data_IF_682897956937
#
_entry.id   IF_682897956937
#
_cell.length_a   1.000
_cell.length_b   1.000
_cell.length_c   1.000
_cell.angle_alpha   90.00
_cell.angle_beta   90.00
_cell.angle_gamma   90.00
#
_symmetry.space_group_name_H-M   'P 1'
#
loop_
_entity.id
_entity.type
_entity.pdbx_description
1 polymer ?
#
# COMPACT_ATOMS: atom_id res chain seq x y z
N UNK A 1 3.66 -31.60 37.46
CA UNK A 1 2.48 -32.49 36.59
C UNK A 1 2.39 -31.97 35.14
N UNK A 2 3.73 -33.04 34.26
CA UNK A 2 3.45 -33.15 33.02
C UNK A 2 2.44 -33.98 32.52
N UNK A 3 2.01 -33.28 31.45
CA UNK A 3 1.07 -34.31 30.68
C UNK A 3 1.97 -33.82 29.24
N UNK A 4 2.40 -35.04 28.96
CA UNK A 4 2.48 -35.68 27.60
C UNK A 4 1.36 -36.05 26.59
N UNK A 5 0.77 -36.21 25.66
CA UNK A 5 0.04 -36.67 25.09
C UNK A 5 0.67 -36.95 23.36
N UNK A 6 0.95 -38.17 23.10
CA UNK A 6 1.21 -39.22 21.78
C UNK A 6 0.91 -38.96 20.96
N UNK A 7 1.19 -39.07 19.85
CA UNK A 7 1.19 -39.42 18.40
C UNK A 7 0.33 -40.91 18.10
N UNK A 8 -0.55 -41.14 17.56
CA UNK A 8 -1.36 -42.36 16.89
C UNK A 8 -1.03 -41.60 15.61
N UNK A 9 -0.73 -42.52 14.48
CA UNK A 9 -0.41 -42.89 13.14
C UNK A 9 -1.02 -43.83 12.35
N UNK A 10 -1.71 -44.06 11.52
CA UNK A 10 -1.84 -45.19 10.71
C UNK A 10 -2.80 -44.43 9.12
N UNK A 11 -2.86 -45.44 8.09
CA UNK A 11 -2.25 -45.57 7.14
C UNK A 11 -2.19 -44.72 6.05
N UNK A 12 -1.22 -44.46 4.87
CA UNK A 12 -1.16 -43.90 3.44
C UNK A 12 -1.86 -44.84 2.58
N UNK A 13 -2.75 -44.16 1.84
CA UNK A 13 -3.66 -44.96 0.92
C UNK A 13 -2.89 -44.48 -0.33
N UNK A 14 -1.66 -45.33 -1.19
CA UNK A 14 -1.04 -44.99 -2.41
C UNK A 14 -1.93 -44.88 -3.66
N UNK A 15 -2.12 -43.58 -4.32
CA UNK A 15 -2.46 -43.38 -5.54
C UNK A 15 -1.57 -43.28 -6.78
N UNK A 16 -1.99 -44.50 -7.60
CA UNK A 16 -0.95 -44.52 -9.00
C UNK A 16 -0.79 -43.16 -9.35
N UNK A 17 0.38 -42.51 -10.14
CA UNK A 17 1.29 -41.70 -11.00
C UNK A 17 0.67 -42.57 -12.45
N UNK A 18 0.12 -41.86 -13.38
CA UNK A 18 -0.02 -42.42 -14.66
C UNK A 18 1.31 -41.19 -15.30
N UNK A 19 2.10 -41.57 -15.40
CA UNK A 19 3.10 -40.93 -16.52
C UNK A 19 2.69 -40.29 -17.43
N UNK A 20 2.47 -39.43 -18.23
CA UNK A 20 2.25 -38.72 -19.05
C UNK A 20 3.26 -37.64 -19.70
N UNK A 21 3.92 -38.26 -20.54
CA UNK A 21 5.15 -36.96 -21.34
C UNK A 21 4.49 -36.42 -22.19
N UNK A 22 4.56 -34.61 -22.16
CA UNK A 22 4.04 -33.86 -23.22
C UNK A 22 5.63 -33.19 -23.55
N UNK A 23 5.83 -33.15 -24.08
CA UNK A 23 7.02 -32.53 -24.90
C UNK A 23 6.41 -31.46 -25.35
N UNK A 24 7.07 -29.98 -24.27
CA UNK A 24 7.04 -28.28 -24.78
C UNK A 24 7.69 -28.35 -26.22
N UNK A 25 7.34 -28.06 -27.21
CA UNK A 25 8.25 -27.10 -27.74
C UNK A 25 8.09 -25.67 -27.64
N UNK A 26 9.44 -25.07 -27.62
CA UNK A 26 10.11 -23.68 -27.46
C UNK A 26 9.45 -23.35 -29.10
N UNK A 27 8.64 -22.11 -29.27
CA UNK A 27 8.67 -20.94 -30.01
C UNK A 27 9.36 -19.79 -29.02
N UNK A 28 10.06 -19.37 -29.78
CA UNK A 28 10.13 -17.64 -29.73
C UNK A 28 10.13 -16.71 -30.51
N UNK A 29 9.02 -15.77 -29.90
CA UNK A 29 8.32 -14.91 -30.35
C UNK A 29 8.10 -13.79 -29.12
N UNK A 30 8.80 -12.50 -29.33
CA UNK A 30 9.22 -10.94 -28.41
C UNK A 30 7.44 -10.89 -28.71
N UNK A 31 6.75 -10.29 -27.49
CA UNK A 31 5.56 -9.86 -27.47
C UNK A 31 6.07 -8.59 -26.79
N UNK A 32 5.59 -7.61 -27.94
CA UNK A 32 5.72 -5.97 -26.89
C UNK A 32 4.32 -5.39 -26.14
N UNK A 33 4.91 -4.72 -24.75
CA UNK A 33 3.94 -4.67 -24.06
C UNK A 33 2.47 -3.79 -24.38
N UNK A 34 1.49 -4.52 -23.98
CA UNK A 34 0.52 -3.18 -23.85
C UNK A 34 0.06 -3.16 -22.33
N UNK A 35 0.13 -1.54 -22.41
CA UNK A 35 -0.74 -1.10 -20.74
C UNK A 35 -2.02 -0.62 -21.20
N UNK A 36 -2.91 -2.03 -20.46
CA UNK A 36 -4.10 -1.53 -21.24
C UNK A 36 -5.04 -1.18 -19.91
N UNK A 37 -5.71 -0.52 -19.25
CA UNK A 37 -6.34 -0.09 -18.90
C UNK A 37 -6.49 1.87 -19.45
N UNK A 38 -7.38 2.22 -20.30
CA UNK A 38 -8.50 2.92 -20.48
C UNK A 38 -9.34 2.75 -21.20
N UNK A 39 -10.47 3.20 -20.23
CA UNK A 39 -11.77 2.89 -20.91
C UNK A 39 -12.22 3.60 -22.40
N UNK A 40 -13.09 2.76 -23.28
CA UNK A 40 -12.60 3.57 -24.33
C UNK A 40 -13.66 4.34 -24.80
N UNK A 41 -14.64 5.84 -23.95
CA UNK A 41 -16.04 6.74 -24.24
C UNK A 41 -15.53 8.07 -23.72
N UNK A 42 -13.95 8.77 -23.68
CA UNK A 42 -14.11 9.98 -23.69
C UNK A 42 -13.07 10.48 -25.21
N UNK A 43 -14.27 11.52 -25.91
CA UNK A 43 -13.28 11.71 -26.92
C UNK A 43 -12.13 13.21 -26.27
N UNK A 44 -11.25 13.00 -26.70
CA UNK A 44 -9.68 13.57 -26.36
C UNK A 44 -10.12 15.18 -26.80
N UNK A 45 -9.88 16.65 -25.98
CA UNK A 45 -9.76 17.57 -26.09
C UNK A 45 -8.39 17.78 -27.12
N UNK A 46 -8.55 18.83 -27.61
CA UNK A 46 -7.02 19.15 -28.42
C UNK A 46 -5.73 19.24 -28.19
N UNK A 47 -4.88 19.07 -28.98
CA UNK A 47 -3.48 18.71 -28.66
C UNK A 47 -2.95 19.85 -28.81
N UNK A 48 -1.58 19.74 -27.63
CA UNK A 48 -0.35 20.32 -27.16
C UNK A 48 0.89 19.37 -27.02
N UNK A 49 1.58 20.21 -27.60
CA UNK A 49 2.72 19.20 -27.81
C UNK A 49 3.59 18.15 -27.21
N UNK A 50 4.30 17.01 -27.44
CA UNK A 50 5.57 16.72 -27.07
C UNK A 50 5.67 16.01 -25.73
N UNK A 51 5.26 14.71 -25.97
CA UNK A 51 5.52 13.18 -24.99
C UNK A 51 6.81 13.10 -25.33
N UNK A 52 7.97 13.50 -24.86
CA UNK A 52 9.23 12.61 -24.90
C UNK A 52 9.37 11.36 -24.46
N UNK A 53 9.24 10.21 -25.34
CA UNK A 53 9.29 9.22 -24.80
C UNK A 53 10.91 9.07 -24.00
N UNK A 54 10.83 8.46 -22.81
CA UNK A 54 12.41 8.37 -22.16
C UNK A 54 12.65 6.71 -23.05
N UNK A 55 13.95 7.04 -23.93
CA UNK A 55 14.77 6.15 -24.17
C UNK A 55 15.30 4.98 -22.96
N UNK A 56 14.75 3.32 -23.67
CA UNK A 56 15.50 2.66 -22.84
C UNK A 56 17.35 2.83 -23.45
N UNK A 57 17.81 3.13 -22.28
CA UNK A 57 19.39 3.32 -22.58
C UNK A 57 20.05 2.18 -23.03
N UNK A 58 20.49 2.02 -24.25
CA UNK A 58 21.20 1.38 -24.86
C UNK A 58 22.82 1.13 -24.09
N UNK A 59 23.44 0.34 -23.87
CA UNK A 59 24.71 -0.04 -23.08
C UNK A 59 26.05 1.17 -23.74
N UNK A 60 25.75 1.92 -22.90
CA UNK A 60 26.93 2.96 -23.18
C UNK A 60 28.45 2.71 -23.08
N UNK A 61 29.08 2.67 -23.71
CA UNK A 61 30.65 2.40 -23.60
C UNK A 61 30.95 3.28 -22.00
N UNK A 62 31.63 1.94 -20.57
CA UNK A 62 31.97 2.27 -19.74
C UNK A 62 32.99 3.52 -19.82
N UNK A 63 32.79 4.78 -19.78
CA UNK A 63 34.04 5.72 -19.10
C UNK A 63 33.90 5.02 -17.61
N UNK A 64 36.00 4.81 -18.17
CA UNK A 64 36.25 4.27 -16.90
C UNK A 64 35.69 4.74 -15.45
N UNK A 65 34.99 4.43 -14.86
CA UNK A 65 35.27 4.98 -13.39
C UNK A 65 36.52 4.85 -12.54
N UNK A 66 36.86 5.84 -12.91
CA UNK A 66 38.24 6.62 -11.69
C UNK A 66 37.72 6.54 -10.34
N UNK A 67 38.53 5.21 -9.94
CA UNK A 67 38.29 4.98 -8.54
C UNK A 67 38.09 5.93 -7.46
N UNK A 68 36.65 6.62 -7.65
CA UNK A 68 36.20 7.70 -6.31
C UNK A 68 37.10 7.39 -5.22
N UNK A 69 37.72 8.52 -4.78
CA UNK A 69 38.19 8.41 -3.47
C UNK A 69 37.25 8.03 -2.41
N UNK A 70 37.17 6.95 -0.97
CA UNK A 70 36.29 6.77 -0.38
C UNK A 70 35.94 8.03 0.43
N UNK A 71 36.78 8.87 0.78
CA UNK A 71 36.38 10.46 1.13
C UNK A 71 35.63 11.36 0.29
N UNK A 72 35.55 11.13 -1.42
CA UNK A 72 34.56 12.07 -1.68
C UNK A 72 33.72 11.28 -2.22
N UNK A 73 33.36 9.66 -2.40
CA UNK A 73 32.20 9.33 -2.35
C UNK A 73 31.43 9.45 -0.78
N UNK A 74 32.05 9.33 0.65
CA UNK A 74 31.48 9.79 2.17
C UNK A 74 30.82 11.07 1.89
N UNK A 75 31.38 12.60 1.39
CA UNK A 75 31.07 13.68 1.18
C UNK A 75 30.02 13.79 0.30
N UNK A 76 30.28 13.19 -1.20
CA UNK A 76 28.33 12.86 -1.72
C UNK A 76 27.79 11.97 -1.01
N UNK A 77 27.87 11.35 -0.38
CA UNK A 77 26.83 10.30 0.55
C UNK A 77 26.01 11.83 1.30
N UNK A 78 26.70 12.52 2.50
CA UNK A 78 26.66 13.75 3.14
C UNK A 78 25.27 14.66 2.11
N UNK A 79 25.80 15.00 0.95
CA UNK A 79 25.50 15.90 0.39
C UNK A 79 24.39 15.18 -0.52
N UNK A 80 23.95 14.16 -0.57
CA UNK A 80 22.79 13.60 -1.01
C UNK A 80 21.58 13.47 0.45
N UNK A 81 22.44 13.33 1.13
CA UNK A 81 21.47 13.31 2.35
C UNK A 81 20.67 15.11 2.42
N UNK A 82 21.51 15.84 2.54
CA UNK A 82 21.54 17.22 1.97
C UNK A 82 20.48 17.67 1.25
N UNK A 83 20.87 17.36 -0.27
CA UNK A 83 19.83 17.64 -0.95
C UNK A 83 18.18 16.92 -1.25
N UNK A 84 18.54 15.69 -0.43
CA UNK A 84 17.15 14.51 0.01
C UNK A 84 15.98 15.59 1.13
N UNK A 85 17.02 16.23 2.34
CA UNK A 85 16.24 17.16 2.86
C UNK A 85 15.82 17.88 2.60
N UNK A 86 16.37 18.81 1.83
CA UNK A 86 15.82 20.22 0.77
C UNK A 86 14.57 19.62 0.17
N UNK A 87 14.48 18.61 -0.33
CA UNK A 87 13.42 17.68 -1.16
C UNK A 87 12.34 17.20 -0.40
N UNK A 88 12.52 18.00 1.19
CA UNK A 88 11.11 17.48 2.16
C UNK A 88 11.24 15.80 2.30
N UNK A 89 12.05 14.93 2.03
CA UNK A 89 12.46 13.62 2.68
C UNK A 89 12.91 14.45 3.97
N UNK A 90 12.20 13.18 5.00
CA UNK A 90 12.51 13.05 6.22
C UNK A 90 14.48 12.63 6.86
N UNK A 91 14.16 11.75 5.71
CA UNK A 91 15.48 10.61 5.75
C UNK A 91 16.02 10.08 4.61
N UNK A 92 17.23 10.07 4.28
CA UNK A 92 18.07 9.64 3.20
C UNK A 92 18.92 8.82 3.56
N UNK A 93 18.84 7.38 3.26
CA UNK A 93 20.70 6.36 3.82
C UNK A 93 20.69 5.18 2.21
N UNK A 94 21.23 4.96 2.58
CA UNK A 94 22.28 4.10 1.32
C UNK A 94 22.36 2.65 1.87
N UNK A 95 21.95 1.87 1.28
CA UNK A 95 21.81 0.41 1.63
C UNK A 95 22.91 -0.29 0.41
N UNK A 96 23.07 -1.41 1.34
CA UNK A 96 23.55 -2.70 0.43
C UNK A 96 22.03 -2.81 -0.36
N UNK A 97 22.65 -3.78 -1.61
CA UNK A 97 21.77 -4.04 -2.32
C UNK A 97 21.22 -6.06 -2.12
N UNK A 98 22.54 -6.53 -1.54
CA UNK A 98 22.41 -8.23 -1.53
C UNK A 98 20.77 -8.03 0.04
N UNK A 99 19.94 -8.89 -0.54
CA UNK A 99 18.81 -8.84 0.07
C UNK A 99 18.62 -10.52 0.01
N UNK A 100 19.80 -11.32 0.32
CA UNK A 100 19.38 -13.11 -0.19
C UNK A 100 18.75 -13.05 1.05
N UNK A 101 18.37 -12.72 2.35
CA UNK A 101 18.27 -12.81 3.56
C UNK A 101 16.15 -12.83 3.35
N UNK A 102 15.83 -12.25 2.60
CA UNK A 102 14.76 -11.66 3.10
C UNK A 102 14.18 -12.96 2.05
N UNK A 103 15.06 -13.18 0.87
CA UNK A 103 13.96 -14.25 -0.54
C UNK A 103 13.15 -15.51 0.22
N UNK A 104 13.50 -16.20 1.39
CA UNK A 104 12.92 -17.28 1.78
C UNK A 104 11.79 -16.86 2.51
N UNK A 105 11.34 -15.72 2.74
CA UNK A 105 9.91 -15.21 3.40
C UNK A 105 9.10 -14.81 2.62
N UNK A 106 9.94 -14.25 1.36
CA UNK A 106 9.03 -14.00 -0.17
C UNK A 106 8.32 -15.27 -0.49
N UNK A 107 9.32 -15.98 -0.78
CA UNK A 107 8.96 -17.68 -1.18
C UNK A 107 7.78 -18.22 -0.43
N UNK A 108 8.35 -18.43 0.95
CA UNK A 108 7.41 -19.29 1.75
C UNK A 108 5.95 -18.41 1.93
N UNK A 109 5.48 -16.78 1.61
CA UNK A 109 4.65 -16.11 1.45
C UNK A 109 3.76 -15.88 -0.12
N UNK A 110 4.74 -16.66 -0.69
CA UNK A 110 4.03 -16.70 -1.97
C UNK A 110 3.19 -18.20 -2.18
N UNK A 111 4.00 -19.19 -1.66
CA UNK A 111 3.30 -20.64 -1.47
C UNK A 111 2.74 -20.69 -0.75
N UNK A 112 2.52 -20.21 0.24
CA UNK A 112 0.98 -19.76 1.14
C UNK A 112 -0.35 -18.80 0.51
N UNK A 113 0.32 -18.62 -1.33
CA UNK A 113 -1.09 -17.59 -1.72
C UNK A 113 -1.41 -16.60 -0.53
N UNK A 114 -0.44 -16.18 -0.06
CA UNK A 114 -1.02 -14.63 0.94
C UNK A 114 -0.84 -13.27 0.34
N UNK A 115 -0.62 -13.46 -1.03
CA UNK A 115 -0.72 -12.33 -2.01
C UNK A 115 -2.03 -12.28 -2.57
N UNK A 116 -2.70 -13.56 -2.12
CA UNK A 116 -4.36 -12.89 -3.08
C UNK A 116 -3.95 -13.09 -4.54
N UNK A 117 -4.75 -12.09 -5.37
CA UNK A 117 -5.20 -11.76 -7.02
C UNK A 117 -4.10 -11.12 -7.26
N UNK A 118 -2.75 -10.61 -6.40
CA UNK A 118 -1.50 -9.48 -7.12
C UNK A 118 -0.58 -10.24 -7.72
N UNK A 119 -0.65 -11.37 -8.30
CA UNK A 119 -0.06 -11.60 -9.48
C UNK A 119 1.69 -11.21 -9.70
N UNK A 120 1.30 -9.95 -9.51
CA UNK A 120 2.84 -9.29 -10.05
C UNK A 120 3.23 -9.79 -8.67
N UNK A 121 2.75 -10.02 -7.55
CA UNK A 121 3.66 -10.63 -6.72
C UNK A 121 4.98 -12.09 -7.05
N UNK A 122 4.22 -13.00 -7.71
CA UNK A 122 4.43 -13.86 -8.18
C UNK A 122 5.36 -13.77 -9.86
N UNK A 123 5.01 -13.23 -10.66
CA UNK A 123 5.08 -13.02 -11.79
C UNK A 123 6.85 -12.91 -12.31
N UNK A 124 7.12 -12.77 -11.46
CA UNK A 124 8.76 -12.31 -11.63
C UNK A 124 9.79 -12.58 -10.95
N UNK A 125 9.73 -13.55 -9.67
CA UNK A 125 10.39 -14.66 -8.98
C UNK A 125 10.99 -14.13 -8.03
N UNK A 126 12.34 -13.91 -8.31
CA UNK A 126 13.04 -13.11 -6.86
C UNK A 126 13.76 -12.02 -7.76
N UNK A 127 13.40 -11.26 -8.82
CA UNK A 127 13.77 -9.67 -8.96
C UNK A 127 13.63 -8.81 -8.17
N UNK A 128 12.37 -8.95 -7.39
CA UNK A 128 12.79 -8.46 -6.37
C UNK A 128 13.24 -8.44 -5.02
N UNK A 129 14.03 -9.15 -4.91
CA UNK A 129 14.59 -9.31 -4.10
C UNK A 129 16.30 -9.03 -4.48
N UNK A 130 16.25 -9.23 -5.70
CA UNK A 130 18.03 -8.74 -6.94
C UNK A 130 17.53 -7.56 -7.22
N UNK A 131 18.21 -6.55 -6.61
CA UNK A 131 17.95 -4.86 -7.29
C UNK A 131 19.24 -5.14 -8.59
N UNK A 132 20.05 -5.64 -9.03
CA UNK A 132 21.02 -6.41 -9.97
C UNK A 132 19.82 -6.66 -11.24
N UNK A 133 19.33 -7.84 -11.12
CA UNK A 133 18.32 -8.35 -12.26
C UNK A 133 16.92 -7.33 -12.49
N UNK A 134 16.97 -6.24 -11.65
CA UNK A 134 16.07 -4.98 -12.19
C UNK A 134 16.63 -4.16 -12.92
N UNK A 135 17.53 -3.83 -12.30
CA UNK A 135 18.34 -2.94 -13.19
C UNK A 135 19.76 -2.91 -12.90
N UNK A 136 20.48 -3.68 -14.05
CA UNK A 136 21.79 -4.03 -14.25
C UNK A 136 23.06 -3.17 -13.73
N UNK A 137 24.41 -3.35 -13.27
CA UNK A 137 24.88 -2.13 -12.80
C UNK A 137 24.67 -1.77 -11.38
N UNK A 138 23.91 -2.11 -10.75
CA UNK A 138 23.46 -1.90 -9.78
C UNK A 138 24.27 -2.56 -8.76
N UNK A 139 24.72 -1.28 -7.81
CA UNK A 139 25.58 -1.18 -6.25
C UNK A 139 25.20 -1.11 -5.18
N UNK A 140 24.40 0.12 -4.99
CA UNK A 140 23.85 0.69 -3.99
C UNK A 140 22.31 1.03 -4.38
N UNK A 141 21.61 1.11 -2.87
CA UNK A 141 20.37 1.72 -3.47
C UNK A 141 20.27 2.86 -1.86
N UNK A 142 19.90 4.59 -2.61
CA UNK A 142 19.39 5.20 -2.18
C UNK A 142 18.49 5.40 -1.77
N UNK A 143 17.67 5.10 -0.07
CA UNK A 143 16.38 4.59 0.17
C UNK A 143 15.74 6.07 1.08
N UNK A 144 14.89 6.82 0.55
CA UNK A 144 14.44 8.04 1.13
C UNK A 144 12.55 7.75 2.18
N UNK A 145 12.72 7.98 3.24
CA UNK A 145 11.41 8.46 3.60
C UNK A 145 10.60 9.64 3.60
N UNK A 146 9.21 9.76 3.56
CA UNK A 146 8.58 11.37 3.57
C UNK A 146 7.39 11.04 4.49
N UNK A 147 7.06 11.63 4.99
CA UNK A 147 6.21 11.40 6.48
C UNK A 147 4.53 12.25 5.17
N UNK A 148 3.60 11.55 6.05
CA UNK A 148 2.24 12.27 5.32
C UNK A 148 1.07 12.20 6.06
N UNK A 149 1.41 12.12 7.61
CA UNK A 149 0.42 12.70 8.10
C UNK A 149 -0.18 14.05 7.95
N UNK A 150 -1.59 14.14 7.22
CA UNK A 150 -2.14 15.66 7.40
C UNK A 150 -1.61 16.41 8.46
N UNK A 151 -1.30 17.51 7.73
CA UNK A 151 -1.06 19.10 9.17
C UNK A 151 -2.39 19.41 9.94
N UNK A 152 -3.52 19.41 9.06
CA UNK A 152 -4.96 18.96 10.10
C UNK A 152 -5.03 18.66 11.18
N UNK A 153 -4.62 16.89 10.73
CA UNK A 153 -4.48 15.96 11.94
C UNK A 153 -3.67 16.47 13.22
N UNK A 154 -3.07 17.39 13.35
CA UNK A 154 -1.90 17.56 14.56
C UNK A 154 -2.19 19.13 15.14
N UNK A 155 -3.58 19.92 15.22
CA UNK A 155 -3.34 21.43 15.58
C UNK A 155 -3.14 21.24 17.05
N UNK A 156 -2.27 22.40 17.28
CA UNK A 156 -1.26 22.96 18.47
C UNK A 156 -2.67 22.97 19.59
N UNK A 157 -2.46 22.13 20.81
CA UNK A 157 -3.12 21.48 22.18
C UNK A 157 -4.18 20.52 20.87
N UNK A 158 -4.18 19.85 20.66
CA UNK A 158 -5.39 18.89 19.73
C UNK A 158 -4.77 17.51 20.88
N UNK A 159 -5.58 16.91 21.16
CA UNK A 159 -5.65 15.25 21.62
C UNK A 159 -4.81 14.16 20.64
N UNK A 160 -3.78 13.59 21.25
CA UNK A 160 -3.78 12.18 20.06
C UNK A 160 -3.90 12.04 19.30
N UNK A 161 -3.42 12.64 17.84
CA UNK A 161 -3.97 12.52 16.47
C UNK A 161 -4.66 11.37 15.96
N UNK A 162 -4.14 10.08 16.80
CA UNK A 162 -4.57 8.79 16.53
C UNK A 162 -5.83 8.31 17.32
N UNK A 163 -5.93 8.83 18.06
CA UNK A 163 -7.34 8.64 19.18
C UNK A 163 -8.57 9.79 18.59
N UNK A 164 -8.19 10.67 17.42
CA UNK A 164 -9.07 11.11 16.50
C UNK A 164 -9.72 10.25 15.61
N UNK A 165 -8.92 9.51 15.05
CA UNK A 165 -8.48 8.86 13.79
C UNK A 165 -9.38 7.50 14.37
N UNK A 166 -8.92 7.00 15.86
CA UNK A 166 -9.54 5.61 16.07
C UNK A 166 -11.26 6.23 16.27
N UNK A 167 -11.40 7.26 16.74
CA UNK A 167 -12.68 7.94 16.97
C UNK A 167 -13.63 7.75 15.88
N UNK A 168 -13.08 8.13 14.89
CA UNK A 168 -14.28 7.68 13.30
C UNK A 168 -14.02 6.49 12.82
N UNK A 169 -13.62 5.36 13.51
CA UNK A 169 -14.39 3.89 13.16
C UNK A 169 -15.31 4.15 14.26
N UNK A 170 -16.20 5.14 15.61
CA UNK A 170 -17.33 4.32 16.26
C UNK A 170 -18.66 5.25 14.82
N UNK A 171 -17.81 6.39 14.67
CA UNK A 171 -19.03 6.90 13.86
C UNK A 171 -19.61 6.51 12.77
N UNK A 172 -21.32 5.80 12.89
CA UNK A 172 -22.08 5.34 11.55
C UNK A 172 -21.78 6.25 10.75
N UNK A 173 -22.32 7.52 10.55
CA UNK A 173 -22.51 8.27 9.40
C UNK A 173 -20.94 8.74 8.88
N UNK A 174 -20.07 8.37 9.20
CA UNK A 174 -18.39 8.73 8.46
C UNK A 174 -18.22 7.68 7.83
N UNK A 175 -17.44 7.94 6.83
CA UNK A 175 -16.62 6.64 6.06
C UNK A 175 -15.28 6.95 6.52
N UNK A 176 -14.60 6.04 6.36
CA UNK A 176 -12.82 5.99 6.39
C UNK A 176 -12.29 5.76 5.55
N UNK A 177 -11.39 6.32 4.88
CA UNK A 177 -9.87 6.48 4.22
C UNK A 177 -8.90 6.37 4.96
N UNK A 178 -7.84 5.78 4.71
CA UNK A 178 -6.78 5.69 5.03
C UNK A 178 -5.53 7.05 5.07
N UNK A 179 -4.80 7.23 5.48
CA UNK A 179 -4.88 8.74 5.70
C UNK A 179 -3.68 8.96 4.76
N UNK A 180 -2.93 7.95 4.26
CA UNK A 180 -1.77 8.01 3.26
C UNK A 180 -2.59 8.53 1.53
N UNK A 181 -4.26 8.01 1.84
CA UNK A 181 -4.69 7.98 0.17
C UNK A 181 -5.49 9.86 -0.02
N UNK A 182 -5.70 10.43 1.08
CA UNK A 182 -6.28 11.64 1.56
C UNK A 182 -5.97 13.10 0.64
N UNK A 183 -4.59 12.53 0.56
CA UNK A 183 -3.68 13.73 -0.81
C UNK A 183 -3.97 13.35 -1.85
N UNK A 184 -2.55 13.79 -2.24
CA UNK A 184 -2.21 13.48 -3.76
C UNK A 184 -1.51 11.92 -3.82
N UNK A 185 -1.54 11.73 -4.78
CA UNK A 185 -1.08 10.08 -5.04
C UNK A 185 0.62 10.71 -4.84
N UNK A 186 0.87 9.73 -3.86
CA UNK A 186 2.37 9.55 -3.34
C UNK A 186 3.25 9.10 -4.35
N UNK A 187 2.96 8.36 -5.23
CA UNK A 187 3.59 8.15 -6.40
C UNK A 187 4.51 9.22 -7.15
N UNK A 188 3.62 10.09 -7.45
CA UNK A 188 3.81 11.12 -8.53
C UNK A 188 4.55 12.11 -7.82
N UNK A 189 4.36 12.34 -6.44
CA UNK A 189 4.99 13.45 -5.58
C UNK A 189 6.76 12.67 -5.21
N UNK A 190 6.79 11.56 -4.89
CA UNK A 190 7.61 11.05 -4.36
C UNK A 190 8.53 10.68 -6.06
N UNK A 191 8.18 10.04 -6.63
CA UNK A 191 9.07 10.34 -7.89
C UNK A 191 9.74 10.89 -8.87
N UNK A 192 8.86 12.33 -8.76
CA UNK A 192 9.03 13.46 -8.96
C UNK A 192 10.51 14.29 -8.17
N UNK A 193 10.29 13.91 -6.82
CA UNK A 193 11.57 14.59 -5.63
C UNK A 193 12.70 13.18 -6.24
N UNK A 194 12.82 12.17 -6.35
CA UNK A 194 13.79 11.14 -6.41
C UNK A 194 14.47 11.55 -7.74
N UNK A 195 13.55 11.57 -8.62
CA UNK A 195 14.43 12.43 -10.10
C UNK A 195 14.94 13.25 -9.77
N UNK A 196 14.23 14.18 -8.80
CA UNK A 196 15.02 15.72 -8.38
C UNK A 196 16.79 15.81 -7.99
N UNK A 197 16.61 14.65 -7.29
CA UNK A 197 17.56 14.07 -6.13
C UNK A 197 18.62 13.49 -7.24
N UNK A 198 17.88 12.66 -8.25
CA UNK A 198 19.19 12.28 -9.18
C UNK A 198 19.94 12.87 -10.85
N UNK A 199 18.84 13.41 -10.40
CA UNK A 199 18.93 14.80 -11.61
C UNK A 199 20.23 16.07 -10.87
N UNK A 200 20.20 16.25 -9.42
CA UNK A 200 21.16 16.79 -8.78
C UNK A 200 22.79 16.26 -8.49
N UNK A 201 22.67 15.00 -8.40
CA UNK A 201 23.51 14.15 -8.04
C UNK A 201 24.48 14.08 -9.54
N UNK A 202 23.59 13.93 -10.86
CA UNK A 202 24.10 13.54 -12.08
C UNK A 202 24.54 15.12 -12.50
N UNK A 203 24.23 16.23 -11.77
CA UNK A 203 24.57 17.55 -11.84
C UNK A 203 26.22 18.02 -11.31
N UNK A 204 26.56 17.19 -9.94
CA UNK A 204 27.97 17.25 -9.48
C UNK A 204 29.08 16.29 -9.42
N UNK A 205 28.49 14.89 -10.57
CA UNK A 205 29.67 14.17 -10.41
C UNK A 205 29.22 13.48 -11.94
N UNK A 206 28.55 14.30 -12.83
CA UNK A 206 28.35 13.49 -14.24
C UNK A 206 27.70 12.56 -14.33
N UNK A 207 27.16 11.63 -15.36
CA UNK A 207 26.31 10.88 -15.86
C UNK A 207 26.96 9.71 -14.92
N UNK A 208 26.12 8.66 -14.56
CA UNK A 208 26.09 7.51 -13.91
C UNK A 208 24.59 6.86 -13.81
N UNK A 209 24.61 5.60 -13.80
CA UNK A 209 23.73 4.72 -13.95
C UNK A 209 22.80 4.62 -13.01
N UNK A 210 21.39 4.99 -12.85
CA UNK A 210 20.33 4.81 -11.97
C UNK A 210 19.09 4.57 -12.36
N UNK A 211 18.12 4.08 -11.30
CA UNK A 211 17.21 4.50 -11.79
C UNK A 211 15.99 4.56 -10.41
N UNK A 212 15.13 5.21 -10.78
CA UNK A 212 13.94 5.71 -9.39
C UNK A 212 12.32 4.70 -9.48
N UNK A 213 12.28 4.31 -8.52
CA UNK A 213 11.37 3.53 -7.81
C UNK A 213 10.65 4.31 -6.76
N UNK A 214 9.14 3.83 -6.85
CA UNK A 214 8.09 4.17 -5.94
C UNK A 214 7.17 2.82 -5.89
N UNK A 215 7.19 2.36 -5.25
CA UNK A 215 5.93 0.92 -4.79
C UNK A 215 5.39 0.39 -6.13
N UNK A 216 4.75 0.91 -7.35
CA UNK A 216 4.37 0.64 -8.76
C UNK A 216 5.76 -0.48 -9.37
N UNK A 217 6.64 -0.43 -9.03
CA UNK A 217 8.03 -1.26 -9.13
C UNK A 217 8.32 -2.82 -8.35
N UNK A 218 8.59 -3.87 -9.07
CA UNK A 218 8.95 -4.96 -8.39
C UNK A 218 10.21 -5.04 -7.35
N UNK A 219 10.27 -3.86 -6.58
CA UNK A 219 11.32 -3.55 -5.24
C UNK A 219 11.24 -3.97 -4.02
N UNK A 220 12.10 -4.80 -2.94
CA UNK A 220 11.36 -4.94 -1.89
C UNK A 220 12.05 -3.75 -0.96
N UNK A 221 10.76 -2.33 -1.18
CA UNK A 221 10.97 -1.75 -0.37
C UNK A 221 11.88 -1.45 0.72
N UNK A 222 10.64 -2.11 1.92
CA UNK A 222 10.75 -2.71 3.43
C UNK A 222 12.17 -3.16 3.68
N UNK A 223 12.64 -4.24 2.65
CA UNK A 223 13.82 -4.44 2.93
C UNK A 223 14.99 -4.04 2.56
N UNK A 224 15.21 -3.41 1.28
CA UNK A 224 15.99 -2.52 1.22
C UNK A 224 16.22 -1.18 2.31
N UNK A 225 15.11 -0.96 3.01
CA UNK A 225 15.12 0.27 3.89
C UNK A 225 15.38 -0.18 5.00
N UNK A 226 15.13 -1.01 5.43
CA UNK A 226 15.59 -1.69 7.03
C UNK A 226 17.17 -1.93 6.49
N UNK A 227 17.46 -2.55 5.73
CA UNK A 227 19.73 -2.66 5.20
C UNK A 227 19.77 -1.68 5.66
N UNK A 228 19.08 -0.30 5.07
CA UNK A 228 19.89 0.83 5.08
C UNK A 228 19.43 1.58 5.71
N UNK A 229 19.41 0.80 7.15
CA UNK A 229 19.57 1.75 8.22
C UNK A 229 18.18 2.59 8.51
N UNK A 230 17.40 2.87 7.11
CA UNK A 230 16.03 3.56 7.48
C UNK A 230 15.16 3.13 9.00
N UNK A 231 15.48 2.13 9.02
CA UNK A 231 14.59 1.31 10.26
C UNK A 231 14.15 -0.16 10.39
N UNK A 232 13.53 -0.95 11.21
CA UNK A 232 13.47 -2.22 10.66
C UNK A 232 11.91 -2.13 10.79
N UNK A 233 11.45 -3.83 9.74
CA UNK A 233 10.53 -4.00 9.75
C UNK A 233 9.75 -4.78 10.97
N UNK A 234 8.28 -3.62 11.58
CA UNK A 234 7.37 -4.63 12.60
C UNK A 234 6.84 -5.29 11.97
N UNK A 235 6.41 -5.87 13.31
CA UNK A 235 5.04 -6.92 13.59
C UNK A 235 4.13 -7.05 12.13
N UNK A 236 3.85 -5.95 11.99
CA UNK A 236 2.86 -5.54 11.30
C UNK A 236 3.31 -5.30 9.38
N UNK A 237 4.61 -5.75 9.31
CA UNK A 237 5.17 -6.05 7.75
C UNK A 237 5.56 -5.08 7.22
N UNK A 238 5.32 -3.39 8.18
CA UNK A 238 5.59 -1.87 7.13
C UNK A 238 7.07 -1.74 8.10
N UNK A 239 7.49 -0.71 7.40
CA UNK A 239 9.02 -0.62 7.83
C UNK A 239 8.78 0.63 9.76
N UNK A 240 9.21 0.62 10.45
CA UNK A 240 9.36 1.23 11.05
C UNK A 240 10.55 2.16 12.00
N UNK A 241 10.64 3.15 11.90
CA UNK A 241 11.72 4.24 12.59
C UNK A 241 11.15 5.21 13.82
N UNK A 242 12.39 4.71 14.48
CA UNK A 242 12.25 5.43 16.21
C UNK A 242 11.86 6.39 16.36
N UNK A 243 12.04 7.31 15.29
CA UNK A 243 11.42 9.02 15.81
C UNK A 243 10.44 9.31 14.94
N UNK A 244 10.12 8.38 13.78
CA UNK A 244 9.03 8.75 13.32
C UNK A 244 7.23 7.68 12.47
N UNK A 245 7.51 6.94 13.58
CA UNK A 245 6.84 5.80 13.73
C UNK A 245 6.93 5.08 12.31
N UNK A 246 5.82 4.97 11.40
CA UNK A 246 5.52 4.33 10.10
C UNK A 246 4.56 5.02 9.63
N UNK A 247 4.31 6.20 9.66
CA UNK A 247 3.32 7.16 8.82
C UNK A 247 4.27 7.72 8.24
N UNK A 248 4.71 7.15 7.20
CA UNK A 248 5.69 7.42 6.11
C UNK A 248 5.99 6.85 4.41
N UNK A 249 6.05 7.50 3.71
CA UNK A 249 6.38 6.28 2.14
C UNK A 249 7.75 6.52 1.65
N UNK A 250 7.59 5.31 1.15
CA UNK A 250 9.43 4.80 0.79
C UNK A 250 9.33 5.33 -1.02
N UNK A 251 10.32 5.28 -0.60
CA UNK A 251 11.28 5.41 -2.50
C UNK A 251 12.54 5.17 -2.27
N UNK A 252 12.53 5.00 -3.56
CA UNK A 252 14.55 4.37 -3.86
C UNK A 252 14.84 4.99 -5.17
N UNK A 253 16.04 4.98 -5.17
CA UNK A 253 16.94 5.44 -6.33
C UNK A 253 18.13 4.23 -6.46
N UNK A 254 17.56 3.23 -7.41
CA UNK A 254 18.91 1.79 -7.64
C UNK A 254 20.20 2.84 -8.33
N UNK A 255 21.62 2.65 -7.91
CA UNK A 255 22.23 3.33 -8.28
C UNK A 255 23.89 2.61 -8.42
N UNK A 256 24.31 2.80 -9.59
CA UNK A 256 25.60 1.73 -10.06
C UNK A 256 27.17 2.90 -8.84
N UNK A 257 27.03 3.92 -8.49
CA UNK A 257 27.78 4.23 -7.87
C UNK A 257 28.28 3.55 -6.41
N UNK A 258 29.33 3.28 -5.85
CA UNK A 258 29.93 2.17 -4.47
C UNK A 258 29.67 3.09 -3.88
N UNK A 259 28.42 4.18 -3.11
CA UNK A 259 28.25 4.88 -1.96
C UNK A 259 28.88 4.19 -1.00
N UNK A 260 29.00 4.47 0.36
CA UNK A 260 29.02 3.75 1.61
C UNK A 260 27.68 3.27 1.87
N UNK A 261 27.81 2.11 2.68
CA UNK A 261 26.55 2.01 3.05
C UNK A 261 25.99 2.27 4.33
N UNK A 262 24.96 2.64 4.96
CA UNK A 262 24.57 2.76 6.16
C UNK A 262 24.73 1.35 6.94
N UNK A 263 24.54 1.12 8.19
CA UNK A 263 24.25 -0.15 8.93
C UNK A 263 22.74 0.13 9.10
N UNK A 264 22.10 -1.22 9.31
CA UNK A 264 21.10 -1.63 9.51
C UNK A 264 20.71 -1.04 11.17
N UNK A 265 18.95 -1.23 11.46
CA UNK A 265 18.47 -0.81 12.88
C UNK A 265 18.76 -1.91 13.14
N UNK A 266 18.17 -1.88 14.35
CA UNK A 266 17.75 -3.52 15.29
C UNK A 266 16.14 -3.26 15.28
N UNK A 267 15.66 -4.25 16.00
CA UNK A 267 13.96 -4.45 15.81
C UNK A 267 14.07 -4.01 17.56
N UNK A 268 12.96 -3.65 17.31
CA UNK A 268 12.27 -2.43 18.42
C UNK A 268 10.88 -2.73 18.79
N UNK A 269 10.29 -4.04 18.38
CA UNK A 269 9.03 -4.30 18.77
C UNK A 269 8.66 -5.54 20.04
N UNK A 270 9.72 -5.96 20.57
CA UNK A 270 10.01 -6.51 21.54
C UNK A 270 8.79 -7.75 21.91
N UNK A 271 8.18 -7.51 23.04
CA UNK A 271 7.22 -8.47 23.36
C UNK A 271 5.69 -7.92 22.77
N UNK A 272 5.66 -6.62 22.16
CA UNK A 272 4.59 -6.17 21.69
C UNK A 272 3.46 -6.79 21.10
N UNK A 273 2.08 -6.89 20.87
CA UNK A 273 1.88 -7.29 20.15
C UNK A 273 0.31 -7.05 19.50
N UNK A 274 0.31 -5.07 19.98
CA UNK A 274 -1.12 -4.48 19.56
C UNK A 274 -1.56 -4.63 17.90
N UNK A 275 -0.52 -4.37 17.16
CA UNK A 275 -0.93 -4.50 15.58
C UNK A 275 -1.72 -5.53 15.30
N UNK A 276 -1.48 -6.76 15.88
CA UNK A 276 -1.80 -8.46 15.41
C UNK A 276 -3.33 -8.40 16.36
N UNK A 277 -3.53 -7.82 17.78
CA UNK A 277 -4.95 -7.72 18.32
C UNK A 277 -5.56 -6.93 17.64
N UNK A 278 -5.15 -5.46 17.18
CA UNK A 278 -6.61 -4.83 16.77
C UNK A 278 -7.37 -4.91 15.45
N UNK A 279 -5.97 -6.24 14.47
CA UNK A 279 -6.49 -5.98 13.55
C UNK A 279 -7.91 -6.88 13.41
N UNK A 280 -9.01 -6.22 12.19
CA UNK A 280 -10.16 -6.41 12.69
C UNK A 280 -10.51 -7.76 11.67
N UNK A 281 -9.84 -7.88 11.28
CA UNK A 281 -9.62 -9.59 10.59
C UNK A 281 -8.81 -10.45 10.30
N UNK A 282 -8.27 -10.47 11.87
CA UNK A 282 -6.58 -11.04 11.92
C UNK A 282 -5.97 -11.23 10.07
N UNK A 283 -5.65 -10.98 9.80
CA UNK A 283 -4.81 -10.64 8.67
C UNK A 283 -3.22 -10.81 9.12
N UNK A 284 -3.22 -10.13 10.24
CA UNK A 284 -1.80 -10.76 10.49
C UNK A 284 -1.65 -11.77 11.11
N UNK A 285 -0.87 -12.95 10.68
CA UNK A 285 -1.49 -13.97 11.10
C UNK A 285 -1.00 -14.89 12.15
N UNK A 286 1.38 -14.16 12.37
CA UNK A 286 2.00 -14.27 12.96
C UNK A 286 2.93 -12.72 13.06
N UNK A 287 3.79 -12.61 13.50
CA UNK A 287 4.75 -11.60 13.61
C UNK A 287 5.05 -11.77 12.24
N UNK A 288 5.46 -10.41 11.26
CA UNK A 288 6.18 -10.36 10.12
C UNK A 288 5.50 -11.12 8.92
N UNK A 289 3.96 -11.91 9.37
CA UNK A 289 3.51 -12.43 8.53
C UNK A 289 2.00 -11.96 8.32
N UNK A 290 1.95 -11.46 6.92
CA UNK A 290 0.40 -10.92 6.94
C UNK A 290 -0.21 -11.85 5.67
N UNK A 291 -1.19 -12.11 5.59
CA UNK A 291 -2.45 -12.76 4.52
C UNK A 291 -2.83 -11.53 4.00
N UNK A 292 -2.97 -11.11 3.12
CA UNK A 292 -3.09 -10.10 2.04
C UNK A 292 -4.76 -10.14 1.68
N UNK A 293 -4.85 -11.61 1.81
CA UNK A 293 -6.06 -12.22 1.48
C UNK A 293 -7.27 -11.69 2.25
N UNK A 294 -6.80 -11.28 3.80
CA UNK A 294 -7.89 -10.90 5.21
C UNK A 294 -7.67 -9.67 5.41
N UNK A 295 -6.84 -8.73 4.63
CA UNK A 295 -6.19 -7.34 5.04
C UNK A 295 -7.07 -6.83 4.38
N UNK A 296 -7.84 -5.92 5.33
CA UNK A 296 -8.92 -4.57 4.80
C UNK A 296 -8.34 -4.26 3.48
N UNK A 297 -6.95 -3.11 3.65
CA UNK A 297 -6.18 -2.70 3.06
C UNK A 297 -6.30 -3.69 1.61
N UNK A 298 -5.75 -4.51 1.25
CA UNK A 298 -6.15 -5.48 0.11
C UNK A 298 -7.55 -5.66 -0.31
N UNK A 299 -8.49 -5.82 0.60
CA UNK A 299 -9.44 -6.23 0.25
C UNK A 299 -10.33 -4.89 -0.38
N UNK A 300 -10.13 -3.77 0.29
CA UNK A 300 -10.68 -2.19 -0.33
C UNK A 300 -9.87 -2.01 -1.81
N UNK A 301 -8.55 -2.65 -2.06
CA UNK A 301 -7.79 -1.85 -2.95
C UNK A 301 -7.35 -3.26 -4.16
N UNK A 302 -6.88 -3.85 -4.17
CA UNK A 302 -6.39 -4.64 -5.17
C UNK A 302 -7.46 -5.90 -5.64
N UNK A 303 -7.68 -6.70 -4.34
CA UNK A 303 -8.92 -7.40 -4.31
C UNK A 303 -10.45 -6.90 -5.72
N UNK A 304 -10.68 -7.56 -6.99
CA UNK A 304 -11.34 -6.78 -7.59
C UNK A 304 -12.63 -7.45 -7.29
N UNK A 305 -12.87 -8.44 -6.78
CA UNK A 305 -13.85 -9.36 -6.87
C UNK A 305 -15.16 -8.83 -5.86
N UNK A 306 -16.11 -9.78 -4.94
CA UNK A 306 -16.50 -9.33 -4.17
C UNK A 306 -15.91 -9.66 -2.58
N UNK A 307 -16.09 -9.44 -1.76
CA UNK A 307 -15.50 -9.01 -0.61
C UNK A 307 -16.21 -10.19 -0.22
N UNK A 308 -15.30 -11.23 0.48
CA UNK A 308 -15.90 -12.48 1.62
C UNK A 308 -17.04 -11.78 2.60
N UNK A 309 -18.00 -12.71 2.66
CA UNK A 309 -18.82 -12.33 3.28
C UNK A 309 -18.48 -12.53 4.73
N UNK A 310 -17.69 -13.13 5.36
CA UNK A 310 -16.97 -13.09 7.17
C UNK A 310 -16.33 -12.22 7.20
N UNK A 311 -15.44 -10.68 5.82
CA UNK A 311 -14.76 -9.94 6.57
C UNK A 311 -15.50 -8.76 6.30
N UNK A 312 -17.36 -9.07 5.73
CA UNK A 312 -17.75 -7.13 5.37
C UNK A 312 -17.84 -6.93 6.66
N UNK A 313 -18.64 -7.76 8.19
CA UNK A 313 -18.87 -7.14 9.14
C UNK A 313 -17.74 -6.79 10.06
N UNK A 314 -16.48 -7.01 10.04
CA UNK A 314 -15.08 -6.43 11.13
C UNK A 314 -14.47 -5.46 9.70
N UNK A 315 -14.86 -4.99 8.54
CA UNK A 315 -14.54 -4.37 8.21
C UNK A 315 -14.97 -2.41 8.85
N UNK A 316 -16.59 -2.41 9.30
CA UNK A 316 -16.96 -1.26 9.82
C UNK A 316 -17.26 -0.35 8.70
N UNK A 317 -16.58 1.02 9.19
CA UNK A 317 -16.66 1.92 8.00
C UNK A 317 -15.42 2.49 7.25
N UNK A 318 -14.49 1.16 7.13
CA UNK A 318 -13.25 1.76 6.24
C UNK A 318 -13.55 1.15 4.65
N UNK A 319 -13.58 2.60 4.14
CA UNK A 319 -14.01 1.99 1.98
C UNK A 319 -12.58 2.20 1.67
N UNK A 320 -11.31 2.73 1.71
CA UNK A 320 -10.20 2.57 1.42
C UNK A 320 -8.88 2.36 2.20
N UNK A 321 -8.37 1.22 2.11
CA UNK A 321 -7.14 1.39 2.81
C UNK A 321 -7.97 0.92 4.11
N UNK A 322 -6.77 0.27 5.10
CA UNK A 322 -6.77 0.81 6.83
C UNK A 322 -5.50 0.49 7.87
N UNK A 323 -5.66 1.79 9.24
CA UNK A 323 -4.60 1.92 9.10
C UNK A 323 -4.46 1.37 10.51
N UNK A 324 -5.13 0.95 11.23
CA UNK A 324 -5.75 0.13 12.42
C UNK A 324 -4.39 -0.36 13.10
N UNK A 325 -3.89 -1.07 12.36
CA UNK A 325 -2.20 -2.08 12.84
C UNK A 325 -1.33 -0.63 12.91
N UNK A 326 -1.25 0.45 12.30
CA UNK A 326 -0.35 1.70 12.43
C UNK A 326 -1.12 2.30 13.72
N UNK A 327 -2.17 2.76 13.88
CA UNK A 327 -2.72 3.56 14.92
C UNK A 327 -2.36 2.75 16.26
N UNK A 328 -2.40 1.66 16.09
CA UNK A 328 -2.32 0.90 17.58
C UNK A 328 -0.70 0.70 17.88
N UNK A 329 0.54 0.51 16.83
CA UNK A 329 1.31 1.08 17.37
C UNK A 329 2.15 2.40 17.99
N UNK A 330 2.73 1.48 18.94
CA UNK A 330 3.20 2.63 20.01
C UNK A 330 4.35 3.99 19.43
N UNK A 331 4.71 3.23 18.14
CA UNK A 331 5.97 3.82 17.71
C UNK A 331 5.39 5.01 17.11
N UNK A 332 4.08 5.04 16.10
CA UNK A 332 3.25 5.88 15.87
C UNK A 332 3.00 7.48 16.59
N UNK A 333 3.25 7.66 17.80
CA UNK A 333 3.24 8.43 18.44
C UNK A 333 3.91 9.55 18.12
N UNK A 334 5.25 9.26 17.82
CA UNK A 334 6.21 9.72 17.13
C UNK A 334 6.15 10.23 15.23
N UNK A 335 5.20 9.87 14.58
CA UNK A 335 4.88 10.39 13.77
C UNK A 335 5.44 11.54 13.72
N UNK A 336 5.61 11.96 12.22
CA UNK A 336 5.87 13.34 11.75
C UNK A 336 4.58 13.76 10.51
N UNK A 337 3.99 15.12 11.09
CA UNK A 337 3.17 15.83 9.92
C UNK A 337 4.38 15.69 9.05
N UNK A 338 3.58 16.24 7.34
CA UNK A 338 3.87 15.94 6.07
C UNK A 338 4.47 16.88 5.81
N UNK A 339 5.68 17.03 5.37
CA UNK A 339 6.76 17.83 4.99
C UNK A 339 6.03 19.15 3.89
N UNK A 340 5.23 18.21 3.15
CA UNK A 340 4.69 18.59 1.46
C UNK A 340 3.60 18.82 1.63
N UNK A 341 2.33 19.94 0.85
CA UNK A 341 1.12 20.12 1.34
C UNK A 341 0.51 19.15 0.48
N UNK A 342 1.37 18.34 -0.69
CA UNK A 342 0.78 17.30 -1.35
C UNK A 342 -0.03 16.31 -0.57
N UNK A 343 0.17 16.05 0.50
CA UNK A 343 -0.72 14.88 1.31
C UNK A 343 -1.27 15.77 2.49
N UNK A 344 -1.57 17.24 2.48
CA UNK A 344 -2.89 17.86 3.19
C UNK A 344 -4.44 16.98 2.58
N UNK A 345 -5.25 16.97 3.11
CA UNK A 345 -6.49 16.11 3.14
C UNK A 345 -7.26 17.03 1.69
N UNK A 346 -8.06 16.47 0.84
CA UNK A 346 -8.22 16.36 -0.41
C UNK A 346 -9.69 16.16 -0.02
N UNK A 347 -10.46 17.02 -0.90
CA UNK A 347 -12.19 16.76 -1.28
C UNK A 347 -12.71 16.40 0.19
N UNK A 348 -12.40 16.65 1.13
CA UNK A 348 -13.28 16.19 2.85
C UNK A 348 -13.17 14.81 3.40
N UNK A 349 -12.13 14.17 2.88
CA UNK A 349 -11.80 12.79 3.21
C UNK A 349 -11.39 12.48 4.28
N UNK A 350 -11.11 13.26 5.37
CA UNK A 350 -10.68 12.74 6.52
C UNK A 350 -12.28 12.83 7.86
N UNK A 351 -13.38 13.54 7.06
CA UNK A 351 -14.43 13.27 7.87
C UNK A 351 -15.34 13.06 6.60
N UNK A 352 -15.58 12.07 5.55
CA UNK A 352 -17.16 12.25 4.56
C UNK A 352 -18.26 11.46 4.90
N UNK A 353 -19.10 12.03 4.97
CA UNK A 353 -20.30 11.60 5.19
C UNK A 353 -20.68 10.06 4.36
N UNK A 354 -20.71 9.08 4.75
CA UNK A 354 -20.53 8.23 3.82
C UNK A 354 -22.13 7.77 2.47
N UNK A 355 -23.23 8.25 3.03
CA UNK A 355 -23.97 8.46 2.35
C UNK A 355 -23.61 9.20 0.94
N UNK A 356 -23.35 10.73 1.25
CA UNK A 356 -22.68 11.29 -0.07
C UNK A 356 -21.63 10.81 -0.64
N UNK A 357 -20.64 10.25 0.07
CA UNK A 357 -19.93 9.71 -1.14
C UNK A 357 -20.68 8.09 -1.51
N UNK A 358 -21.39 7.56 -1.52
CA UNK A 358 -21.99 6.38 -1.85
C UNK A 358 -23.17 7.21 -3.03
N UNK A 359 -23.49 8.09 -2.92
CA UNK A 359 -24.88 9.14 -4.14
C UNK A 359 -23.54 9.23 -5.11
N UNK A 360 -21.99 9.93 -5.52
CA UNK A 360 -21.60 9.89 -6.44
C UNK A 360 -22.16 9.14 -7.71
N UNK A 361 -21.78 9.89 -8.90
CA UNK A 361 -21.80 9.59 -9.73
C UNK A 361 -20.26 8.96 -10.26
N UNK A 362 -20.53 8.06 -11.56
CA UNK A 362 -18.99 8.02 -12.17
C UNK A 362 -18.00 9.16 -12.23
N UNK A 363 -18.53 10.33 -13.22
CA UNK A 363 -18.38 11.19 -13.72
C UNK A 363 -18.14 12.38 -12.30
N UNK A 364 -18.25 12.19 -11.08
CA UNK A 364 -18.19 13.20 -10.12
C UNK A 364 -16.82 12.57 -8.96
N UNK A 365 -16.61 11.04 -9.07
CA UNK A 365 -15.99 10.14 -8.61
C UNK A 365 -14.34 10.49 -9.60
N UNK A 366 -14.27 10.21 -10.86
CA UNK A 366 -13.30 10.92 -11.42
C UNK A 366 -12.67 12.47 -11.50
N UNK A 367 -14.31 13.28 -11.14
CA UNK A 367 -13.35 14.39 -11.13
C UNK A 367 -12.66 15.15 -9.95
N UNK A 368 -13.37 14.34 -8.63
CA UNK A 368 -13.33 14.83 -7.23
C UNK A 368 -11.71 14.50 -7.00
N UNK A 369 -11.63 12.60 -7.42
CA UNK A 369 -10.49 11.86 -6.95
C UNK A 369 -9.06 12.28 -8.07
N UNK A 370 -9.34 12.86 -8.80
CA UNK A 370 -8.24 13.45 -10.24
C UNK A 370 -6.81 13.30 -9.05
N UNK A 371 -5.70 12.81 -9.79
CA UNK A 371 -4.51 12.97 -9.06
C UNK A 371 -4.76 12.18 -7.54
N UNK A 372 -5.71 11.62 -6.91
CA UNK A 372 -5.64 10.65 -5.61
C UNK A 372 -5.39 9.57 -6.25
N UNK A 373 -4.80 8.67 -5.22
CA UNK A 373 -4.31 6.95 -5.34
C UNK A 373 -5.80 6.52 -5.48
N UNK A 374 -6.93 6.76 -4.95
CA UNK A 374 -8.18 6.09 -4.96
C UNK A 374 -8.84 6.21 -6.29
N UNK A 375 -8.52 7.14 -7.41
CA UNK A 375 -8.83 6.79 -8.82
C UNK A 375 -8.30 5.63 -9.24
N UNK A 376 -7.19 5.02 -8.94
CA UNK A 376 -6.92 3.83 -9.48
C UNK A 376 -8.12 2.03 -9.19
N UNK A 377 -8.86 2.49 -8.21
CA UNK A 377 -10.02 1.16 -8.10
C UNK A 377 -10.76 1.33 -9.10
N UNK A 378 -11.17 2.30 -9.53
CA UNK A 378 -12.89 2.84 -10.48
C UNK A 378 -13.57 3.02 -9.63
N UNK A 379 -14.93 3.36 -10.05
CA UNK A 379 -16.24 3.40 -9.40
C UNK A 379 -16.68 2.28 -8.89
N UNK A 380 -16.73 1.45 -9.71
CA UNK A 380 -17.89 0.63 -9.32
C UNK A 380 -16.99 -0.33 -7.87
N UNK A 381 -15.73 -0.43 -7.85
CA UNK A 381 -15.23 -1.10 -6.67
C UNK A 381 -15.11 0.32 -5.33
N UNK A 382 -15.16 1.17 -5.30
CA UNK A 382 -15.90 2.59 -4.29
C UNK A 382 -16.82 2.47 -3.76
N UNK A 383 -17.87 1.65 -4.73
CA UNK A 383 -19.07 1.89 -4.87
C UNK A 383 -19.81 0.21 -3.82
N UNK A 384 -18.97 -0.72 -4.31
CA UNK A 384 -18.28 -1.87 -3.91
C UNK A 384 -17.89 -1.99 -1.72
N UNK A 385 -17.21 -0.78 -1.72
CA UNK A 385 -16.35 -1.01 -0.68
C UNK A 385 -17.37 -0.26 -0.03
N UNK A 386 -17.97 0.95 -0.26
CA UNK A 386 -19.48 1.64 -0.13
C UNK A 386 -20.56 1.30 0.66
N UNK A 387 -20.98 0.34 0.20
CA UNK A 387 -21.79 -0.47 0.02
C UNK A 387 -21.74 -1.72 1.46
N UNK A 388 -20.85 -1.95 1.69
CA UNK A 388 -20.09 -2.88 3.00
C UNK A 388 -20.24 -1.55 4.39
N UNK A 389 -19.43 -0.42 3.95
CA UNK A 389 -19.48 0.10 5.18
C UNK A 389 -21.03 0.76 5.62
N UNK A 390 -21.89 0.97 4.48
CA UNK A 390 -23.62 1.33 4.82
C UNK A 390 -24.38 0.25 5.31
N UNK A 391 -23.99 -0.63 5.12
CA UNK A 391 -24.22 -1.95 6.37
C UNK A 391 -24.09 -2.40 7.64
N UNK A 392 -22.76 -1.72 7.70
CA UNK A 392 -22.31 -1.57 8.86
C UNK A 392 -22.98 -0.28 9.34
N UNK A 393 -22.82 1.08 8.90
CA UNK A 393 -23.97 1.49 9.33
C UNK A 393 -25.27 1.39 9.39
N UNK A 394 -25.70 0.95 8.94
CA UNK A 394 -27.00 0.49 8.83
C UNK A 394 -27.37 -0.12 10.12
N UNK A 395 -26.48 -1.46 10.50
CA UNK A 395 -26.55 -2.22 12.04
C UNK A 395 -26.58 -1.41 13.11
N UNK A 396 -25.84 -0.48 12.80
CA UNK A 396 -25.25 0.43 13.89
C UNK A 396 -26.29 1.82 14.27
N UNK A 397 -26.70 1.96 13.26
CA UNK A 397 -27.94 3.35 13.34
C UNK A 397 -29.38 2.62 14.19
N UNK A 398 -29.77 1.19 13.60
CA UNK A 398 -30.56 0.57 14.13
C UNK A 398 -30.79 -0.03 15.57
N UNK A 399 -29.24 0.00 15.99
CA UNK A 399 -29.02 -0.41 17.47
C UNK A 399 -29.02 0.73 18.21
N UNK A 400 -29.27 1.76 17.36
CA UNK A 400 -29.06 2.97 18.20
C UNK A 400 -30.62 3.16 18.70
N UNK A 401 -30.43 4.37 19.83
CA UNK A 401 -31.82 4.95 20.41
C UNK A 401 -32.17 6.47 20.29
N UNK A 402 -31.48 6.68 19.51
CA UNK A 402 -31.52 8.42 19.56
C UNK A 402 -32.36 8.56 17.67
N UNK A 403 -32.82 9.98 17.75
CA UNK A 403 -33.49 10.20 16.41
C UNK A 403 -32.67 10.53 15.12
N UNK A 404 -31.55 10.53 15.81
CA UNK A 404 -30.58 10.80 14.17
C UNK A 404 -30.04 9.13 13.79
N UNK A 405 -30.44 8.57 14.69
CA UNK A 405 -30.01 7.20 13.84
C UNK A 405 -31.15 6.53 13.31
N UNK A 406 -32.50 7.27 13.51
CA UNK A 406 -33.44 6.34 13.11
C UNK A 406 -33.51 7.21 11.43
N UNK A 407 -33.08 8.50 11.42
CA UNK A 407 -32.59 9.05 10.42
C UNK A 407 -31.72 8.68 9.71
N UNK A 408 -30.35 8.49 10.04
CA UNK A 408 -29.45 7.84 9.35
C UNK A 408 -29.85 6.75 8.34
N UNK A 409 -30.48 5.77 9.40
CA UNK A 409 -30.84 4.32 8.64
C UNK A 409 -31.91 4.71 7.70
N UNK A 410 -32.75 5.50 7.70
CA UNK A 410 -33.60 5.86 6.62
C UNK A 410 -33.16 6.36 5.45
N UNK A 411 -31.91 7.33 5.76
CA UNK A 411 -31.16 7.77 4.25
C UNK A 411 -30.00 6.63 3.96
N UNK A 412 -29.74 5.64 4.73
CA UNK A 412 -28.43 4.67 4.11
C UNK A 412 -29.81 3.71 2.97
N UNK A 413 -30.98 3.74 3.89
CA UNK A 413 -32.00 2.13 3.26
C UNK A 413 -32.54 3.16 1.56
N UNK A 414 -32.94 4.49 1.67
CA UNK A 414 -33.45 5.17 0.13
C UNK A 414 -31.64 5.10 -0.46
N UNK A 415 -30.49 5.55 0.18
CA UNK A 415 -29.94 5.19 -0.65
C UNK A 415 -29.18 4.35 -1.77
N UNK A 416 -29.23 2.89 -0.98
CA UNK A 416 -28.70 1.26 -1.19
C UNK A 416 -30.11 0.87 -2.18
N UNK A 417 -31.44 1.41 -1.81
CA UNK A 417 -32.39 1.00 -2.50
C UNK A 417 -32.16 2.19 -3.87
N UNK A 418 -32.45 3.13 -3.98
CA UNK A 418 -32.18 4.13 -5.31
C UNK A 418 -30.86 3.68 -6.28
N UNK A 419 -30.24 2.93 -6.12
CA UNK A 419 -29.30 2.64 -6.48
C UNK A 419 -29.04 0.94 -7.06
N UNK A 420 -30.10 0.13 -6.40
CA UNK A 420 -29.72 -1.23 -6.63
C UNK A 420 -29.78 -2.14 -8.14
N UNK A 421 -30.83 -1.44 -8.68
CA UNK A 421 -31.60 -2.21 -9.59
C UNK A 421 -30.78 -1.25 -11.18
N UNK A 422 -29.66 -0.04 -10.73
CA UNK A 422 -28.87 0.18 -11.76
C UNK A 422 -27.26 -0.21 -11.43
N UNK A 423 -27.01 -0.48 -10.35
CA UNK A 423 -25.76 -1.15 -10.04
C UNK A 423 -25.20 -2.52 -10.88
N UNK A 424 -23.86 -2.50 -11.21
CA UNK A 424 -23.78 -3.69 -11.51
C UNK A 424 -23.89 -5.08 -10.84
N UNK A 425 -23.79 -6.10 -11.20
CA UNK A 425 -24.04 -7.62 -9.78
C UNK A 425 -23.10 -7.87 -8.69
N UNK A 426 -22.00 -7.06 -9.40
CA UNK A 426 -20.92 -7.01 -8.21
C UNK A 426 -21.63 -6.08 -6.62
N UNK A 427 -21.89 -4.95 -7.39
CA UNK A 427 -22.43 -3.94 -6.37
C UNK A 427 -23.84 -4.42 -5.38
N UNK A 428 -24.45 -4.73 -6.79
CA UNK A 428 -25.90 -5.49 -6.56
C UNK A 428 -25.89 -6.23 -5.29
N UNK A 429 -24.92 -7.35 -4.97
CA UNK A 429 -24.55 -8.42 -4.42
C UNK A 429 -24.04 -7.52 -2.84
N UNK A 430 -23.36 -6.36 -2.72
CA UNK A 430 -23.46 -5.85 -1.51
C UNK A 430 -24.16 -4.87 -1.07
N UNK A 431 -24.76 -4.21 -1.91
CA UNK A 431 -26.11 -3.47 -1.54
C UNK A 431 -27.36 -4.66 -1.14
N UNK A 432 -27.61 -5.84 -1.74
CA UNK A 432 -28.25 -6.82 -1.09
C UNK A 432 -28.01 -7.09 0.49
N UNK A 433 -26.36 -7.68 0.39
CA UNK A 433 -26.39 -7.55 1.95
C UNK A 433 -26.45 -6.64 3.03
N UNK A 434 -25.97 -5.40 2.43
CA UNK A 434 -26.23 -3.92 3.13
C UNK A 434 -27.53 -3.78 3.61
N UNK A 435 -28.66 -3.94 2.95
CA UNK A 435 -29.99 -3.54 3.16
C UNK A 435 -30.67 -4.88 4.21
N UNK A 436 -29.68 -6.33 4.06
CA UNK A 436 -30.05 -7.44 4.85
C UNK A 436 -29.98 -7.15 6.25
N UNK A 437 -28.78 -6.11 6.47
CA UNK A 437 -28.44 -5.90 8.05
C UNK A 437 -29.25 -4.99 8.94
N UNK A 438 -30.42 -4.43 8.26
CA UNK A 438 -31.50 -4.03 8.82
C UNK A 438 -32.52 -4.82 8.68
N UNK A 439 -33.04 -6.03 8.47
CA UNK A 439 -33.39 -7.55 8.62
C UNK A 439 -33.79 -7.80 9.81
N UNK A 440 -34.54 -8.14 10.51
CA UNK A 440 -34.48 -8.93 12.05
C UNK A 440 -33.88 -10.61 11.37
N UNK A 441 -32.78 -10.56 12.48
CA UNK A 441 -32.13 -12.25 11.97
C UNK A 441 -33.26 -12.89 11.77
N UNK A 442 -33.53 -14.12 10.82
CA UNK A 442 -34.49 -15.00 10.95
C UNK A 442 -33.64 -15.93 11.98
N UNK A 443 -34.61 -16.41 12.72
CA UNK A 443 -34.54 -17.23 13.94
C UNK A 443 -34.95 -18.60 12.85
N UNK A 444 -33.57 -19.30 12.70
CA UNK A 444 -33.81 -20.67 11.75
C UNK A 444 -33.43 -21.94 12.94
#
# INVERSE_FOLDING_TARGET
MACTVAASAAPRRAVAASSGSVRVRSSSKGIAYNSGMIDPAVKPPASAPGAHSVPANAPGQSGQAGHANPEELAALAESIRAWGAALGFASVRIADVDLGHAEPGLLAWLEQGYHGDMDYMANHGLRRARPAELVPGTVRAIVARMPYVPASETPPGAPDWRRRELARLGDPATAVVSLYARGRDYHKVLRSRLQQLASRIEAEIGKFGYRVFTDSAPVMEVALASQGGLGWRGKHTLLLDRDGGSMFFLGEILVDIPLPADAPETDHCGNCHRCLDICPTHAIVAPYRLDARRCISYLTIEHKGPIPVEFRAPMGNRVYGCDDCQLACPWNKFAHVASVPDFDVRNGLDAPDMVALFQWTEDEFNQRLEGSPIRRIGHERWLRNLAVGLGNSLRAALSGTRAEDAALAARIREALQARRDSASPLVQEHIDWALAQGEPARTS
#
